data_IF_282306792284
#
_entry.id   IF_282306792284
#
_cell.length_a   1.000
_cell.length_b   1.000
_cell.length_c   1.000
_cell.angle_alpha   90.00
_cell.angle_beta   90.00
_cell.angle_gamma   90.00
#
_symmetry.space_group_name_H-M   'P 1'
#
loop_
_entity.id
_entity.type
_entity.pdbx_description
1 polymer ?
#
# COMPACT_ATOMS: atom_id res chain seq x y z
N UNK A 1 15.65 -13.18 -4.38
CA UNK A 1 14.22 -13.14 -4.54
C UNK A 1 14.21 -11.93 -3.42
N UNK A 2 12.78 -11.22 -3.70
CA UNK A 2 12.30 -10.45 -2.51
C UNK A 2 11.44 -10.99 -1.83
N UNK A 3 11.27 -10.81 -0.59
CA UNK A 3 10.41 -11.73 0.53
C UNK A 3 8.91 -9.85 0.93
N UNK A 4 7.64 -10.72 0.27
CA UNK A 4 6.59 -9.65 0.53
C UNK A 4 5.66 -10.32 1.52
N UNK A 5 5.34 -8.97 2.22
CA UNK A 5 3.80 -9.61 3.18
C UNK A 5 2.96 -8.26 2.56
N UNK A 6 1.68 -8.64 2.18
CA UNK A 6 0.46 -7.93 1.82
C UNK A 6 -0.28 -7.48 3.07
N UNK A 7 -0.49 -6.46 3.56
CA UNK A 7 -1.80 -6.28 4.62
C UNK A 7 -2.71 -6.11 3.67
N UNK A 8 -3.74 -6.65 4.48
CA UNK A 8 -4.80 -6.01 3.79
C UNK A 8 -6.31 -5.86 5.07
N UNK A 9 -6.90 -4.64 5.15
CA UNK A 9 -8.06 -4.75 6.14
C UNK A 9 -9.12 -5.36 5.74
N UNK A 10 -9.66 -5.36 4.59
CA UNK A 10 -10.93 -5.92 3.73
C UNK A 10 -11.35 -7.25 3.58
N UNK A 11 -11.95 -7.80 4.65
CA UNK A 11 -12.13 -9.32 4.35
C UNK A 11 -12.39 -9.88 2.75
N UNK A 12 -13.15 -9.14 2.45
CA UNK A 12 -13.57 -9.40 0.82
C UNK A 12 -12.59 -9.18 0.25
N UNK A 13 -11.47 -7.83 0.09
CA UNK A 13 -10.24 -8.13 -0.88
C UNK A 13 -9.20 -8.57 -0.15
N UNK A 14 -9.06 -9.69 0.92
CA UNK A 14 -8.02 -10.18 1.31
C UNK A 14 -8.93 -11.01 0.63
N UNK A 15 -9.75 -12.25 0.81
CA UNK A 15 -10.46 -13.34 0.07
C UNK A 15 -9.87 -13.15 -1.08
N UNK A 16 -10.26 -12.39 -1.63
CA UNK A 16 -9.86 -11.93 -3.37
C UNK A 16 -8.38 -12.27 -3.71
N UNK A 17 -7.26 -11.48 -2.78
CA UNK A 17 -6.01 -11.74 -3.14
C UNK A 17 -5.86 -12.72 -2.46
N UNK A 18 -6.51 -13.68 -1.31
CA UNK A 18 -5.86 -15.14 -0.99
C UNK A 18 -5.97 -16.07 -2.49
N UNK A 19 -7.17 -16.26 -2.97
CA UNK A 19 -7.82 -16.86 -4.32
C UNK A 19 -6.61 -16.48 -5.60
N UNK A 20 -6.43 -15.34 -5.28
CA UNK A 20 -5.15 -14.84 -6.63
C UNK A 20 -3.77 -15.46 -6.41
N UNK A 21 -3.98 -15.57 -5.21
CA UNK A 21 -1.62 -15.99 -4.80
C UNK A 21 -2.07 -17.43 -5.32
N UNK A 22 -3.00 -17.95 -4.51
CA UNK A 22 -3.03 -19.42 -4.42
C UNK A 22 -2.97 -19.82 -6.30
N UNK A 23 -3.86 -19.41 -7.05
CA UNK A 23 -3.48 -19.81 -8.62
C UNK A 23 -2.23 -19.20 -9.30
N UNK A 24 -1.79 -17.83 -8.79
CA UNK A 24 -0.13 -17.63 -9.28
C UNK A 24 0.53 -18.95 -8.59
N UNK A 25 0.63 -18.93 -7.48
CA UNK A 25 1.85 -19.90 -6.83
C UNK A 25 1.53 -21.36 -7.78
N UNK A 26 0.56 -22.45 -8.26
CA UNK A 26 0.21 -22.72 -9.23
C UNK A 26 0.27 -22.76 -10.41
N UNK A 27 0.94 -21.58 -10.91
CA UNK A 27 1.76 -21.22 -12.21
C UNK A 27 3.07 -21.30 -12.29
N UNK A 28 3.44 -22.38 -13.62
CA UNK A 28 4.81 -22.06 -13.58
C UNK A 28 5.67 -20.96 -13.29
N UNK A 29 5.16 -19.84 -13.82
CA UNK A 29 5.88 -18.53 -13.87
C UNK A 29 6.19 -18.06 -13.05
N UNK A 30 5.45 -18.01 -11.60
CA UNK A 30 5.34 -17.14 -10.76
C UNK A 30 5.26 -18.02 -9.10
N UNK A 31 5.46 -19.53 -9.63
CA UNK A 31 5.80 -20.70 -8.27
C UNK A 31 6.65 -20.41 -7.00
N UNK A 32 7.62 -19.81 -7.82
CA UNK A 32 8.91 -19.06 -7.06
C UNK A 32 8.89 -17.77 -6.52
N UNK A 33 7.47 -17.04 -6.34
CA UNK A 33 7.50 -16.09 -5.84
C UNK A 33 6.72 -15.83 -4.06
N UNK A 34 7.56 -15.43 -3.76
CA UNK A 34 7.31 -15.28 -2.41
C UNK A 34 6.69 -14.03 -1.17
N UNK A 35 5.40 -14.48 -1.51
CA UNK A 35 4.52 -13.51 -0.94
C UNK A 35 3.72 -13.95 -0.31
N UNK A 36 3.12 -12.90 1.29
CA UNK A 36 2.34 -13.43 2.50
C UNK A 36 1.61 -12.61 2.33
N UNK A 37 0.17 -12.76 2.24
CA UNK A 37 -1.10 -12.11 2.93
C UNK A 37 -1.29 -12.67 4.14
N UNK A 38 -1.46 -11.10 4.90
CA UNK A 38 -2.16 -10.57 6.45
C UNK A 38 -3.33 -10.36 6.41
N UNK A 39 -4.30 -10.88 6.57
CA UNK A 39 -5.40 -10.30 6.56
C UNK A 39 -5.33 -9.34 8.16
N UNK A 40 -5.04 -8.23 8.42
CA UNK A 40 -5.21 -6.79 9.53
C UNK A 40 -5.03 -5.51 9.14
N UNK A 41 -5.37 -4.63 10.16
CA UNK A 41 -5.50 -3.38 9.62
C UNK A 41 -3.50 -3.15 9.32
N UNK A 42 -2.68 -2.34 8.78
CA UNK A 42 -1.88 -1.66 8.29
C UNK A 42 -1.43 -1.48 9.71
N UNK A 43 -1.89 -0.63 10.50
CA UNK A 43 -1.50 0.18 11.84
C UNK A 43 -1.13 -0.75 12.90
N UNK A 44 -2.45 -1.46 13.26
CA UNK A 44 -2.27 -2.27 14.04
C UNK A 44 -0.67 -3.90 13.69
N UNK A 45 -0.73 -3.54 12.57
CA UNK A 45 0.87 -4.48 12.16
C UNK A 45 1.63 -3.61 12.36
N UNK A 46 2.10 -2.43 11.97
CA UNK A 46 3.16 -1.96 12.43
C UNK A 46 3.23 -1.20 13.58
N UNK A 47 2.33 -1.21 14.61
CA UNK A 47 2.43 -1.06 16.04
C UNK A 47 3.26 -2.38 16.89
N UNK A 48 2.83 -3.53 16.19
CA UNK A 48 3.15 -4.76 16.33
C UNK A 48 4.73 -4.76 16.05
N UNK A 49 4.60 -4.99 14.96
CA UNK A 49 6.36 -5.10 14.27
C UNK A 49 7.34 -3.95 15.36
N UNK A 50 7.12 -2.58 15.58
CA UNK A 50 7.47 -1.63 16.73
C UNK A 50 7.74 -2.26 17.93
N UNK A 51 7.25 -3.20 18.19
CA UNK A 51 7.43 -4.11 20.15
C UNK A 51 8.70 -5.01 19.47
N UNK A 52 8.75 -6.20 18.50
CA UNK A 52 9.27 -7.33 17.50
C UNK A 52 10.88 -6.73 17.45
N UNK A 53 10.76 -5.36 17.00
CA UNK A 53 11.65 -4.69 16.10
C UNK A 53 12.27 -5.38 14.85
N UNK A 54 11.05 -6.15 14.19
CA UNK A 54 11.40 -6.98 13.25
C UNK A 54 11.10 -6.16 12.07
N UNK A 55 11.95 -5.51 11.67
CA UNK A 55 11.75 -4.24 10.81
C UNK A 55 12.05 -4.55 9.00
N UNK A 56 10.70 -4.20 8.16
CA UNK A 56 11.19 -4.54 6.75
C UNK A 56 12.00 -3.75 6.44
N UNK A 57 12.96 -4.05 5.53
CA UNK A 57 13.56 -3.13 4.39
C UNK A 57 12.90 -1.76 3.86
N UNK A 58 12.04 -1.83 2.88
CA UNK A 58 11.01 -1.00 2.35
C UNK A 58 9.52 -1.16 3.19
N UNK A 59 8.44 -0.29 2.95
CA UNK A 59 6.91 -0.55 3.43
C UNK A 59 6.93 0.56 2.09
N UNK A 60 5.52 -0.05 1.42
CA UNK A 60 5.09 0.16 0.18
C UNK A 60 3.85 0.43 0.73
N UNK A 61 3.33 2.27 0.59
CA UNK A 61 1.80 2.58 0.67
C UNK A 61 1.01 2.87 -0.65
N UNK A 62 -0.02 2.07 -0.44
CA UNK A 62 -1.04 2.46 -2.30
C UNK A 62 -2.13 3.00 -1.39
N UNK A 63 -2.57 4.24 -0.57
CA UNK A 63 -3.63 4.34 -0.10
C UNK A 63 -4.61 4.59 -1.26
N UNK A 64 -5.72 5.06 -0.78
CA UNK A 64 -6.64 5.31 -2.19
C UNK A 64 -6.97 6.60 -1.85
N UNK A 65 -6.96 7.50 -3.01
CA UNK A 65 -6.99 8.31 -3.09
C UNK A 65 -8.08 9.36 -2.89
N UNK A 66 -8.87 10.77 -2.03
CA UNK A 66 -10.02 10.81 -2.08
C UNK A 66 -10.61 11.53 -3.35
N UNK A 67 -11.50 10.81 -3.48
CA UNK A 67 -12.37 12.17 -5.06
C UNK A 67 -11.76 13.43 -5.31
N UNK A 68 -11.17 13.33 -6.48
CA UNK A 68 -11.34 14.44 -7.06
C UNK A 68 -12.73 14.63 -8.12
N UNK A 69 -13.34 15.55 -7.75
CA UNK A 69 -14.65 16.11 -8.23
C UNK A 69 -14.51 15.73 -10.04
N UNK A 70 -12.98 15.79 -10.62
CA UNK A 70 -12.81 15.97 -11.84
C UNK A 70 -12.34 14.76 -12.80
N UNK A 71 -12.81 13.50 -12.14
CA UNK A 71 -12.59 12.65 -13.07
C UNK A 71 -14.08 11.90 -14.28
N UNK A 72 -13.85 12.49 -15.21
CA UNK A 72 -14.73 11.66 -16.42
C UNK A 72 -14.23 10.15 -15.67
N UNK A 73 -15.61 9.60 -15.91
CA UNK A 73 -15.88 8.00 -16.10
C UNK A 73 -14.82 7.16 -15.32
N UNK A 74 -14.54 7.34 -14.11
CA UNK A 74 -14.37 6.31 -13.35
C UNK A 74 -14.97 4.74 -13.46
N UNK A 75 -14.11 3.80 -14.14
CA UNK A 75 -14.50 2.49 -14.20
C UNK A 75 -15.52 1.99 -13.55
N UNK A 76 -16.92 1.04 -13.85
CA UNK A 76 -18.09 0.74 -13.31
C UNK A 76 -17.35 0.09 -11.97
N UNK A 77 -16.19 -0.94 -12.10
CA UNK A 77 -15.05 -2.13 -11.25
C UNK A 77 -14.29 -0.99 -10.13
N UNK A 78 -14.13 0.31 -10.82
CA UNK A 78 -13.35 0.62 -9.64
C UNK A 78 -14.31 1.79 -8.58
N UNK A 79 -15.30 2.28 -9.43
CA UNK A 79 -16.45 2.55 -8.49
C UNK A 79 -17.20 1.35 -7.57
N UNK A 80 -17.27 -0.15 -7.51
CA UNK A 80 -17.77 -1.07 -7.39
C UNK A 80 -16.45 -1.34 -6.19
N UNK A 81 -15.41 -1.40 -6.11
CA UNK A 81 -14.16 -1.41 -5.38
C UNK A 81 -14.14 -0.31 -4.33
N UNK A 82 -14.25 0.97 -4.54
CA UNK A 82 -14.35 1.94 -3.51
C UNK A 82 -15.25 1.82 -2.64
N UNK A 83 -16.54 1.33 -2.55
CA UNK A 83 -17.61 1.09 -2.30
C UNK A 83 -17.69 -0.05 -1.19
N UNK A 84 -16.91 -0.96 -1.44
CA UNK A 84 -16.48 -2.63 -0.77
C UNK A 84 -15.17 -1.65 0.37
N UNK A 85 -14.16 -0.87 -0.43
CA UNK A 85 -12.98 -0.57 0.51
C UNK A 85 -13.15 0.08 1.86
N UNK A 86 -13.99 1.29 0.95
CA UNK A 86 -14.26 2.72 1.75
C UNK A 86 -12.81 3.95 2.11
N UNK A 87 -12.90 4.73 2.80
CA UNK A 87 -12.28 5.78 2.65
C UNK A 87 -11.02 5.09 3.52
N UNK A 88 -10.02 5.35 3.40
CA UNK A 88 -8.47 5.51 3.57
C UNK A 88 -8.13 6.74 4.37
N UNK A 89 -8.95 7.44 5.18
CA UNK A 89 -8.93 7.82 6.69
C UNK A 89 -7.77 8.28 7.58
N UNK A 90 -7.47 7.21 7.46
CA UNK A 90 -6.01 6.93 8.35
C UNK A 90 -4.87 6.75 7.83
N UNK A 91 -4.67 7.08 6.12
CA UNK A 91 -3.36 7.01 5.59
C UNK A 91 -2.62 8.45 5.62
N UNK A 92 -2.60 9.65 6.78
CA UNK A 92 -1.95 10.20 7.09
C UNK A 92 -1.24 10.30 8.05
N UNK A 93 -2.00 9.71 8.90
CA UNK A 93 -1.42 8.97 10.40
C UNK A 93 -0.75 7.87 9.80
N UNK A 94 -0.62 6.45 9.05
CA UNK A 94 -0.04 5.79 8.76
C UNK A 94 1.43 6.20 8.19
N UNK A 95 1.69 7.04 7.55
CA UNK A 95 3.02 7.64 7.00
C UNK A 95 3.70 8.05 8.52
N UNK A 96 3.55 8.46 8.72
CA UNK A 96 4.93 8.69 10.55
C UNK A 96 5.32 7.36 10.80
N UNK A 97 3.64 6.34 11.53
CA UNK A 97 3.82 5.40 11.81
C UNK A 97 4.96 4.06 10.75
N UNK A 98 4.99 4.01 9.63
CA UNK A 98 5.92 3.69 8.80
C UNK A 98 7.11 3.97 8.33
N UNK A 99 7.51 5.31 8.94
CA UNK A 99 8.56 5.87 8.83
C UNK A 99 9.30 5.31 10.27
N UNK A 100 8.74 5.26 11.05
CA UNK A 100 9.45 4.50 12.12
C UNK A 100 9.29 3.23 12.38
N UNK A 101 9.19 2.32 11.18
CA UNK A 101 8.96 0.72 11.16
C UNK A 101 10.07 0.63 9.96
N UNK A 102 10.58 1.24 9.23
CA UNK A 102 11.48 0.96 7.99
C UNK A 102 12.04 2.19 7.59
N UNK A 103 13.49 1.26 7.02
CA UNK A 103 14.46 2.79 6.24
C UNK A 103 14.02 3.31 5.32
N UNK A 104 13.04 2.70 4.35
CA UNK A 104 12.77 3.39 3.68
C UNK A 104 11.09 2.98 2.97
N UNK A 105 10.66 4.08 3.03
CA UNK A 105 9.02 4.16 2.57
C UNK A 105 8.50 4.78 1.44
N UNK A 106 8.21 4.21 0.64
CA UNK A 106 7.59 4.50 -0.89
C UNK A 106 6.00 4.55 -0.76
N UNK A 107 5.77 5.96 -1.28
CA UNK A 107 4.15 6.27 -1.31
C UNK A 107 4.33 6.33 -3.01
N UNK A 108 2.56 5.52 -3.59
CA UNK A 108 2.50 5.66 -4.48
C UNK A 108 1.73 7.08 -4.37
N UNK A 109 1.29 7.96 -5.46
CA UNK A 109 0.51 9.18 -5.40
C UNK A 109 0.00 9.51 -6.63
N UNK A 110 -1.38 9.80 -6.76
CA UNK A 110 -1.31 10.79 -8.39
C UNK A 110 -0.31 11.70 -8.77
N UNK A 111 0.11 11.82 -9.97
CA UNK A 111 0.98 13.12 -10.16
C UNK A 111 1.01 14.04 -9.54
N UNK A 112 -0.13 14.82 -9.61
CA UNK A 112 -0.50 15.68 -9.24
C UNK A 112 -0.99 15.70 -7.81
N UNK A 113 -0.97 15.24 -6.80
CA UNK A 113 -1.98 15.24 -5.82
C UNK A 113 -0.97 15.96 -4.60
N UNK A 114 -1.53 16.52 -3.11
CA UNK A 114 -0.28 16.82 -2.54
C UNK A 114 0.61 15.62 -1.65
N UNK A 115 1.52 15.77 -1.33
CA UNK A 115 2.20 14.96 -0.38
C UNK A 115 1.37 14.29 0.92
N UNK A 116 1.28 13.46 0.84
CA UNK A 116 1.13 12.63 2.13
C UNK A 116 1.20 13.06 3.40
N UNK A 117 0.02 12.96 4.11
CA UNK A 117 0.65 13.76 5.61
C UNK A 117 1.24 15.57 5.54
N UNK A 118 1.11 16.00 4.39
CA UNK A 118 2.43 17.35 4.30
C UNK A 118 3.37 17.36 4.21
N UNK A 119 4.00 15.61 4.20
CA UNK A 119 5.27 15.59 4.65
C UNK A 119 6.19 15.48 3.17
N UNK A 120 7.35 16.40 3.10
CA UNK A 120 8.09 16.32 1.44
C UNK A 120 9.03 15.13 1.81
N UNK A 121 8.83 14.48 0.42
CA UNK A 121 9.66 13.19 0.54
C UNK A 121 10.87 13.38 0.23
N UNK A 122 12.19 12.78 0.48
CA UNK A 122 13.46 12.80 -0.25
C UNK A 122 13.68 12.84 -1.64
N UNK A 123 12.62 12.22 -2.42
CA UNK A 123 13.05 12.18 -3.92
C UNK A 123 11.56 11.63 -3.77
N UNK A 124 11.23 12.04 -5.34
CA UNK A 124 9.88 11.93 -6.10
C UNK A 124 10.62 10.93 -7.57
N UNK A 125 9.75 9.84 -8.02
CA UNK A 125 9.75 9.27 -9.27
C UNK A 125 8.69 9.30 -10.12
N UNK A 126 8.64 11.13 -10.86
CA UNK A 126 7.21 10.93 -11.57
C UNK A 126 7.34 9.65 -13.20
N UNK A 127 5.93 8.98 -12.99
CA UNK A 127 5.66 8.07 -14.37
C UNK A 127 4.37 9.21 -15.33
N UNK A 128 3.41 8.88 -15.63
CA UNK A 128 2.55 9.74 -16.86
C UNK A 128 1.63 9.95 -15.55
N UNK A 129 0.62 8.92 -15.37
CA UNK A 129 -0.43 9.41 -14.16
C UNK A 129 -0.30 9.41 -12.49
N UNK A 130 0.80 8.84 -12.38
CA UNK A 130 1.23 8.50 -11.07
C UNK A 130 2.81 9.02 -10.84
N UNK A 131 3.21 9.49 -9.46
CA UNK A 131 4.07 9.60 -8.92
C UNK A 131 4.41 8.23 -7.71
N UNK A 132 5.90 8.04 -7.65
CA UNK A 132 6.24 7.10 -6.32
C UNK A 132 6.85 8.04 -5.48
N UNK A 133 6.72 8.56 -3.97
CA UNK A 133 7.78 9.41 -3.39
C UNK A 133 8.16 8.82 -2.15
N UNK A 134 9.19 9.04 -2.16
CA UNK A 134 10.28 8.19 -1.75
C UNK A 134 11.27 8.93 0.19
N UNK A 135 10.49 7.80 0.66
CA UNK A 135 11.12 8.66 2.31
C UNK A 135 12.01 7.49 2.46
N UNK A 136 13.18 8.55 3.43
CA UNK A 136 14.00 7.76 3.85
C UNK A 136 14.00 8.31 5.65
N UNK A 137 14.55 6.91 6.36
CA UNK A 137 14.73 7.18 7.87
C UNK A 137 16.12 6.63 7.54
N UNK A 138 16.27 7.86 8.58
CA UNK A 138 18.04 8.32 8.61
C UNK A 138 18.21 7.82 10.04
#
# INVERSE_FOLDING_TARGET
GFSVTLLERSSIIAALLSDGLQRALHHEKYSHINIQLIHVDATLFLKKILQTKQFPEVIYLDPMYPHSNKSALVKKEMRLLREIVGNDDDAETLLPLALTCAQRVVVKRPRLAPFLAKLKPHHSIAGKQHRFDIYLNR
#
